data_IF_868678158764
#
_entry.id   IF_868678158764
#
_cell.length_a   1.000
_cell.length_b   1.000
_cell.length_c   1.000
_cell.angle_alpha   90.00
_cell.angle_beta   90.00
_cell.angle_gamma   90.00
#
_symmetry.space_group_name_H-M   'P 1'
#
loop_
_entity.id
_entity.type
_entity.pdbx_description
1 polymer ?
#
# COMPACT_ATOMS: atom_id res chain seq x y z
N UNK A 1 4.73 -12.36 19.14
CA UNK A 1 5.05 -14.51 19.16
C UNK A 1 4.59 -14.88 17.77
N UNK A 2 3.20 -14.18 16.95
CA UNK A 2 3.21 -14.62 16.06
C UNK A 2 3.87 -14.99 14.90
N UNK A 3 4.67 -13.53 15.10
CA UNK A 3 6.12 -13.64 13.96
C UNK A 3 7.05 -14.34 13.97
N UNK A 4 7.57 -14.50 15.54
CA UNK A 4 8.33 -15.35 15.56
C UNK A 4 8.68 -16.84 15.55
N UNK A 5 7.01 -17.11 15.78
CA UNK A 5 6.74 -18.63 15.42
C UNK A 5 6.76 -18.50 13.59
N UNK A 6 6.34 -17.32 12.68
CA UNK A 6 6.31 -17.87 11.34
C UNK A 6 7.90 -17.89 11.02
N UNK A 7 8.87 -17.46 11.25
CA UNK A 7 10.45 -17.04 11.15
C UNK A 7 10.48 -18.72 11.48
N UNK A 8 10.63 -19.18 12.50
CA UNK A 8 10.36 -20.64 13.22
C UNK A 8 10.49 -21.54 12.10
N UNK A 9 8.69 -21.43 11.39
CA UNK A 9 8.26 -22.25 10.81
C UNK A 9 8.99 -22.07 9.61
N UNK A 10 9.42 -21.05 9.00
CA UNK A 10 10.37 -20.40 7.44
C UNK A 10 11.68 -21.13 7.74
N UNK A 11 12.52 -21.20 8.61
CA UNK A 11 13.78 -21.99 8.87
C UNK A 11 13.86 -23.36 8.69
N UNK A 12 12.34 -23.72 9.33
CA UNK A 12 12.33 -25.32 9.18
C UNK A 12 11.91 -25.94 7.77
N UNK A 13 11.11 -25.05 7.00
CA UNK A 13 10.39 -25.29 5.60
C UNK A 13 11.99 -24.89 4.65
N UNK A 14 12.55 -23.88 5.29
CA UNK A 14 13.98 -23.95 4.30
C UNK A 14 15.12 -25.14 4.84
N UNK A 15 14.89 -25.17 6.12
CA UNK A 15 15.90 -27.08 5.79
C UNK A 15 15.43 -28.12 5.34
N UNK A 16 14.50 -28.06 4.99
CA UNK A 16 13.69 -29.17 4.37
C UNK A 16 13.86 -28.94 3.32
N UNK A 17 13.77 -27.97 2.36
CA UNK A 17 13.86 -28.09 1.11
C UNK A 17 15.62 -27.93 0.97
N UNK A 18 16.63 -27.93 1.54
CA UNK A 18 17.65 -27.64 1.41
C UNK A 18 18.39 -29.19 1.39
N UNK A 19 17.49 -30.29 1.96
CA UNK A 19 17.66 -31.46 2.32
C UNK A 19 16.96 -32.07 1.10
N UNK A 20 16.55 -31.85 0.24
CA UNK A 20 15.38 -32.47 -0.72
C UNK A 20 16.47 -31.65 -1.99
N UNK A 21 17.18 -30.29 -1.90
CA UNK A 21 18.54 -30.03 -2.84
C UNK A 21 19.31 -31.20 -2.72
N UNK A 22 19.79 -31.81 -1.64
CA UNK A 22 21.08 -32.51 -1.79
C UNK A 22 20.99 -33.74 -2.04
N UNK A 23 19.57 -34.48 -1.52
CA UNK A 23 19.37 -35.52 -1.65
C UNK A 23 19.01 -36.11 -3.47
N UNK A 24 18.29 -34.57 -3.85
CA UNK A 24 18.31 -34.47 -5.53
C UNK A 24 19.63 -34.84 -6.54
N UNK A 25 20.58 -33.86 -5.80
CA UNK A 25 21.68 -34.11 -6.67
C UNK A 25 22.61 -35.45 -6.61
N UNK A 26 22.04 -36.72 -5.67
CA UNK A 26 22.72 -37.61 -5.50
C UNK A 26 22.06 -38.42 -6.24
N UNK A 27 21.00 -38.19 -7.24
CA UNK A 27 20.43 -39.33 -8.26
C UNK A 27 20.31 -38.38 -9.58
N UNK A 28 20.96 -39.67 -10.56
CA UNK A 28 21.25 -38.79 -12.43
C UNK A 28 20.10 -38.96 -13.24
N UNK A 29 19.01 -39.36 -12.51
CA UNK A 29 17.65 -39.52 -13.36
C UNK A 29 16.76 -38.48 -13.06
N UNK A 30 16.10 -38.40 -14.66
CA UNK A 30 14.71 -37.77 -14.26
C UNK A 30 14.19 -37.00 -13.01
N UNK A 31 13.64 -37.93 -12.48
CA UNK A 31 13.56 -38.11 -10.91
C UNK A 31 14.81 -36.61 -9.84
N UNK A 32 15.80 -36.83 -10.08
CA UNK A 32 16.86 -36.12 -9.62
C UNK A 32 16.28 -34.24 -9.88
N UNK A 33 16.04 -34.19 -11.42
CA UNK A 33 15.53 -32.73 -11.70
C UNK A 33 13.94 -32.43 -11.02
N UNK A 34 13.32 -33.34 -11.04
CA UNK A 34 12.27 -32.96 -10.29
C UNK A 34 12.20 -32.72 -8.95
N UNK A 35 13.21 -33.01 -8.22
CA UNK A 35 13.36 -33.50 -7.00
C UNK A 35 14.16 -31.75 -6.49
N UNK A 36 15.21 -31.53 -7.75
CA UNK A 36 15.56 -30.30 -7.28
C UNK A 36 14.82 -28.89 -7.88
N UNK A 37 13.84 -29.09 -8.87
CA UNK A 37 12.77 -27.80 -8.83
C UNK A 37 11.97 -27.96 -7.34
N UNK A 38 11.61 -29.05 -6.90
CA UNK A 38 10.58 -28.80 -5.59
C UNK A 38 11.27 -28.30 -4.32
N UNK A 39 12.95 -28.89 -4.31
CA UNK A 39 13.22 -28.48 -3.58
C UNK A 39 13.87 -26.64 -3.28
N UNK A 40 13.89 -26.47 -4.67
CA UNK A 40 14.38 -24.85 -5.01
C UNK A 40 12.77 -24.04 -4.77
N UNK A 41 11.36 -24.57 -4.64
CA UNK A 41 10.76 -23.99 -4.47
C UNK A 41 9.80 -23.90 -3.15
N UNK A 42 10.56 -24.94 -2.28
CA UNK A 42 10.57 -25.13 -0.82
C UNK A 42 11.29 -24.04 -0.15
N UNK A 43 12.40 -24.36 -0.74
CA UNK A 43 13.50 -23.09 0.02
C UNK A 43 13.23 -21.76 -0.57
N UNK A 44 12.35 -21.20 -1.29
CA UNK A 44 11.68 -19.90 -2.30
C UNK A 44 10.67 -19.66 -0.87
N UNK A 45 9.76 -20.33 -0.46
CA UNK A 45 8.74 -20.12 0.15
C UNK A 45 9.35 -20.01 1.93
N UNK A 46 10.30 -20.80 2.67
CA UNK A 46 11.13 -20.74 3.11
C UNK A 46 11.60 -19.46 3.49
N UNK A 47 12.36 -18.92 2.93
CA UNK A 47 12.73 -17.55 2.74
C UNK A 47 11.77 -16.07 2.82
N UNK A 48 10.67 -16.45 1.77
CA UNK A 48 9.45 -15.76 2.08
C UNK A 48 8.96 -15.59 3.36
N UNK A 49 8.94 -16.39 4.25
CA UNK A 49 8.30 -16.51 5.19
C UNK A 49 9.24 -16.16 6.39
N UNK A 50 10.26 -16.39 6.18
CA UNK A 50 11.55 -15.37 7.27
C UNK A 50 11.43 -13.94 6.82
N UNK A 51 11.61 -13.71 5.51
CA UNK A 51 11.68 -11.81 5.20
C UNK A 51 10.73 -11.40 5.55
N UNK A 52 9.14 -11.81 5.12
CA UNK A 52 8.35 -11.25 5.64
C UNK A 52 8.16 -10.62 6.69
N UNK A 53 8.00 -11.29 7.83
CA UNK A 53 8.17 -10.41 9.23
C UNK A 53 9.33 -9.34 9.20
N UNK A 54 10.11 -9.95 9.12
CA UNK A 54 11.36 -9.28 9.15
C UNK A 54 11.30 -7.56 8.16
N UNK A 55 10.48 -7.71 7.31
CA UNK A 55 10.37 -6.38 6.33
C UNK A 55 9.58 -5.60 7.13
N UNK A 56 8.52 -6.32 7.82
CA UNK A 56 6.89 -5.60 8.31
C UNK A 56 7.74 -4.91 9.83
N UNK A 57 8.35 -5.74 10.51
CA UNK A 57 9.22 -4.91 11.71
C UNK A 57 10.17 -3.74 11.29
N UNK A 58 10.53 -3.74 10.08
CA UNK A 58 11.66 -2.71 9.85
C UNK A 58 10.35 -1.23 9.49
N UNK A 59 9.48 -2.34 8.78
CA UNK A 59 8.47 -0.73 8.48
C UNK A 59 7.58 -0.23 9.60
N UNK A 60 7.78 -1.03 10.54
CA UNK A 60 6.71 -0.61 11.87
C UNK A 60 7.85 0.15 12.84
N UNK A 61 8.82 -0.11 13.04
CA UNK A 61 9.46 0.19 13.74
C UNK A 61 9.93 1.82 12.85
N UNK A 62 10.14 1.94 11.70
CA UNK A 62 10.60 3.55 10.99
C UNK A 62 9.09 4.15 11.49
N UNK A 63 8.16 3.83 11.21
CA UNK A 63 6.78 4.42 11.15
C UNK A 63 6.98 4.74 12.87
N UNK A 64 7.17 3.74 13.91
CA UNK A 64 7.00 4.33 15.02
C UNK A 64 8.12 5.43 15.30
N UNK A 65 9.12 5.02 14.95
CA UNK A 65 10.08 6.35 14.74
C UNK A 65 9.42 7.95 14.34
N UNK A 66 8.85 7.66 13.57
CA UNK A 66 8.80 8.93 13.28
C UNK A 66 7.34 8.93 12.83
N UNK A 67 6.51 8.68 13.86
CA UNK A 67 5.26 8.27 14.32
C UNK A 67 4.58 10.11 14.16
N UNK A 68 5.14 10.88 15.19
CA UNK A 68 4.63 12.51 14.91
C UNK A 68 4.44 13.07 13.68
N UNK A 69 5.52 13.04 13.14
CA UNK A 69 5.82 13.66 11.86
C UNK A 69 4.73 12.88 11.01
N UNK A 70 4.66 11.95 10.93
CA UNK A 70 3.38 10.96 10.04
C UNK A 70 1.96 11.83 10.20
N UNK A 71 1.80 11.69 11.54
CA UNK A 71 0.56 12.42 12.04
C UNK A 71 0.75 13.71 11.73
N UNK A 72 1.61 14.87 11.96
CA UNK A 72 1.46 15.63 11.56
C UNK A 72 1.07 16.31 9.92
N UNK A 73 1.41 15.12 8.89
CA UNK A 73 1.60 15.22 7.64
C UNK A 73 -0.06 14.94 7.14
N UNK A 74 0.14 14.13 7.68
CA UNK A 74 -1.61 13.30 7.90
C UNK A 74 -2.66 14.80 8.00
N UNK A 75 -2.79 15.38 9.05
CA UNK A 75 -3.70 16.32 9.45
C UNK A 75 -3.13 17.97 8.30
N UNK A 76 -2.31 18.05 8.25
CA UNK A 76 -2.08 19.00 6.75
C UNK A 76 -2.29 18.82 5.45
N UNK A 77 -1.94 17.50 4.76
CA UNK A 77 -2.50 17.06 4.19
C UNK A 77 -4.15 17.05 4.01
N UNK A 78 -4.53 16.71 5.14
CA UNK A 78 -5.64 16.35 4.61
C UNK A 78 -6.72 17.68 4.75
N UNK A 79 -6.29 18.93 5.31
CA UNK A 79 -6.51 20.01 5.19
C UNK A 79 -6.48 20.66 3.25
N UNK A 80 -5.08 20.58 3.19
CA UNK A 80 -4.96 21.05 2.22
C UNK A 80 -5.57 20.33 0.60
N UNK A 81 -5.84 18.28 0.89
CA UNK A 81 -7.01 17.71 -0.07
C UNK A 81 -8.39 18.57 -0.08
N UNK A 82 -8.92 18.83 1.15
CA UNK A 82 -9.61 19.56 1.85
C UNK A 82 -10.17 21.03 0.41
N UNK A 83 -8.66 21.80 0.71
CA UNK A 83 -9.24 23.33 -0.20
C UNK A 83 -8.69 23.05 -1.25
N UNK A 84 -8.14 22.33 -2.08
CA UNK A 84 -7.66 21.83 -2.94
C UNK A 84 -8.94 21.18 -3.93
N UNK A 85 -10.13 20.48 -3.67
CA UNK A 85 -11.12 19.90 -3.63
C UNK A 85 -11.99 20.92 -3.76
N UNK A 86 -11.98 21.63 -2.80
CA UNK A 86 -13.13 22.45 -3.24
C UNK A 86 -12.99 23.92 -3.89
N UNK A 87 -11.12 24.13 -4.57
CA UNK A 87 -11.02 24.90 -5.84
C UNK A 87 -11.45 24.51 -6.70
N UNK A 88 -11.54 22.83 -6.98
CA UNK A 88 -11.27 22.43 -7.91
C UNK A 88 -12.69 22.17 -8.55
N UNK A 89 -13.50 22.00 -7.26
CA UNK A 89 -15.43 22.04 -7.61
C UNK A 89 -15.43 23.25 -7.73
N UNK A 90 -15.23 24.16 -7.67
CA UNK A 90 -15.35 25.99 -7.66
C UNK A 90 -15.43 26.43 -9.33
N UNK A 91 -14.37 25.52 -9.79
CA UNK A 91 -13.64 25.76 -11.09
C UNK A 91 -14.89 25.31 -12.09
N UNK A 92 -15.24 24.22 -11.37
CA UNK A 92 -15.66 23.04 -12.20
C UNK A 92 -17.17 23.64 -12.15
N UNK A 93 -18.19 24.09 -11.13
CA UNK A 93 -19.38 24.96 -11.41
C UNK A 93 -18.70 26.17 -12.21
N UNK A 94 -17.92 27.26 -12.15
CA UNK A 94 -17.79 28.44 -12.90
C UNK A 94 -17.81 28.07 -14.35
N UNK A 95 -17.36 27.64 -14.59
CA UNK A 95 -17.38 26.26 -16.28
C UNK A 95 -18.80 26.09 -16.52
N UNK A 96 -19.21 25.39 -16.10
CA UNK A 96 -20.61 24.81 -16.21
C UNK A 96 -21.37 26.18 -16.42
N UNK A 97 -21.69 26.93 -15.17
CA UNK A 97 -22.11 28.02 -15.26
C UNK A 97 -22.30 29.00 -17.07
N UNK A 98 -20.55 28.78 -17.17
CA UNK A 98 -20.56 29.76 -18.07
C UNK A 98 -20.75 28.68 -19.53
N UNK A 99 -21.01 27.98 -19.81
CA UNK A 99 -20.64 27.16 -20.97
C UNK A 99 -22.00 25.71 -21.43
N UNK A 100 -22.55 25.93 -20.28
CA UNK A 100 -23.68 24.43 -20.68
C UNK A 100 -24.96 25.26 -19.88
N UNK A 101 -25.01 26.84 -19.20
CA UNK A 101 -26.14 27.72 -18.50
C UNK A 101 -26.60 26.57 -17.57
N UNK A 102 -25.71 25.31 -16.92
CA UNK A 102 -26.06 24.76 -16.05
C UNK A 102 -26.20 24.76 -14.41
N UNK A 103 -26.77 25.30 -13.55
CA UNK A 103 -26.46 25.82 -11.91
C UNK A 103 -26.75 24.24 -11.42
N UNK A 104 -25.42 24.01 -10.98
CA UNK A 104 -24.71 22.63 -10.52
C UNK A 104 -25.19 22.76 -8.85
N UNK A 105 -26.04 21.96 -7.89
CA UNK A 105 -26.48 21.58 -6.62
C UNK A 105 -25.20 21.26 -5.67
N UNK A 106 -24.63 22.16 -4.46
CA UNK A 106 -23.53 21.92 -4.10
C UNK A 106 -23.37 21.16 -3.12
N UNK A 107 -24.65 19.41 -3.22
CA UNK A 107 -24.54 18.56 -3.20
C UNK A 107 -23.62 17.41 -3.68
N UNK A 108 -23.12 17.82 -5.06
CA UNK A 108 -22.73 17.32 -6.55
C UNK A 108 -21.10 16.84 -6.01
N UNK A 109 -21.17 15.91 -6.04
CA UNK A 109 -19.44 15.67 -5.59
C UNK A 109 -18.54 15.63 -6.99
N UNK A 110 -17.11 16.56 -6.85
CA UNK A 110 -16.39 16.64 -8.01
C UNK A 110 -16.25 15.18 -8.64
N UNK A 111 -16.18 14.12 -8.08
CA UNK A 111 -16.17 12.86 -8.86
C UNK A 111 -17.40 12.61 -10.06
N UNK A 112 -18.89 12.82 -9.61
CA UNK A 112 -19.45 13.03 -10.20
C UNK A 112 -19.59 13.82 -11.44
N UNK A 113 -19.20 15.43 -11.12
CA UNK A 113 -19.21 16.09 -12.45
C UNK A 113 -18.27 15.66 -13.67
N UNK A 114 -17.36 15.06 -12.68
CA UNK A 114 -15.96 14.35 -13.95
C UNK A 114 -16.40 13.08 -14.51
N UNK A 115 -17.07 12.65 -13.98
CA UNK A 115 -17.90 10.89 -14.81
C UNK A 115 -19.07 11.73 -15.92
N UNK A 116 -19.67 12.79 -15.55
CA UNK A 116 -20.94 13.13 -15.93
C UNK A 116 -20.39 13.89 -17.31
N UNK A 117 -19.23 14.69 -17.10
CA UNK A 117 -19.01 15.60 -17.90
C UNK A 117 -17.32 15.72 -18.19
N UNK A 118 -17.10 15.06 -19.07
CA UNK A 118 -15.46 14.45 -19.92
C UNK A 118 -14.65 15.77 -20.21
N UNK A 119 -14.89 17.25 -20.55
CA UNK A 119 -14.71 17.73 -20.38
C UNK A 119 -14.03 18.85 -19.30
N UNK A 120 -14.52 18.67 -18.81
CA UNK A 120 -14.13 18.79 -17.36
C UNK A 120 -12.52 18.42 -16.90
N UNK A 121 -12.27 17.11 -17.02
CA UNK A 121 -10.96 16.06 -17.19
C UNK A 121 -9.95 16.94 -17.71
N UNK A 122 -10.13 17.60 -18.86
CA UNK A 122 -9.60 18.27 -20.04
C UNK A 122 -9.33 19.78 -19.75
N UNK A 123 -10.25 20.77 -19.15
CA UNK A 123 -10.17 21.81 -18.00
C UNK A 123 -9.29 21.81 -16.80
N UNK A 124 -9.34 20.83 -16.23
CA UNK A 124 -8.55 20.64 -15.12
C UNK A 124 -7.35 20.26 -15.05
N UNK A 125 -7.02 19.01 -16.74
CA UNK A 125 -5.82 18.58 -16.68
C UNK A 125 -4.76 18.25 -15.54
N UNK A 126 -3.99 19.06 -15.52
CA UNK A 126 -2.37 19.04 -14.83
C UNK A 126 -2.75 19.25 -12.89
N UNK A 127 -3.71 19.67 -12.73
CA UNK A 127 -4.09 20.21 -11.34
C UNK A 127 -4.77 19.01 -11.03
N UNK A 128 -5.87 17.89 -11.53
CA UNK A 128 -6.54 17.14 -10.63
C UNK A 128 -5.47 15.81 -10.93
N UNK A 129 -4.33 15.85 -11.84
CA UNK A 129 -3.24 15.01 -11.76
C UNK A 129 -2.42 15.11 -10.71
N UNK A 130 -1.97 16.52 -10.08
CA UNK A 130 -1.61 16.87 -8.73
C UNK A 130 -2.35 16.51 -7.69
N UNK A 131 -3.74 16.40 -7.78
CA UNK A 131 -4.41 16.62 -6.70
C UNK A 131 -4.73 14.43 -6.10
N UNK A 132 -5.05 13.92 -7.67
CA UNK A 132 -4.35 12.71 -7.03
C UNK A 132 -3.56 12.23 -6.64
N UNK A 133 -2.22 12.43 -6.64
CA UNK A 133 -1.42 12.31 -6.50
C UNK A 133 -1.10 12.98 -5.27
N UNK A 134 -1.02 13.63 -4.64
CA UNK A 134 -1.39 13.73 -3.16
C UNK A 134 -2.51 12.86 -2.48
N UNK A 135 -3.38 12.67 -3.06
CA UNK A 135 -4.59 11.90 -2.23
C UNK A 135 -3.98 10.56 -2.48
N UNK A 136 -3.09 9.96 -2.99
CA UNK A 136 -2.72 8.53 -3.36
C UNK A 136 -1.61 8.76 -2.07
N UNK A 137 -0.51 9.70 -2.03
CA UNK A 137 0.49 10.17 -0.72
C UNK A 137 0.07 10.26 0.32
N UNK A 138 -1.25 10.66 0.72
CA UNK A 138 -1.96 10.83 1.98
C UNK A 138 -2.45 9.83 2.21
N UNK A 139 -3.69 8.77 1.73
CA UNK A 139 -3.63 7.40 1.61
C UNK A 139 -2.55 6.47 1.83
N UNK A 140 -1.66 6.65 1.55
CA UNK A 140 -0.34 5.75 1.91
C UNK A 140 0.13 6.23 3.13
N UNK A 141 0.36 7.09 3.69
CA UNK A 141 0.77 7.68 4.96
C UNK A 141 0.00 7.57 5.99
N UNK A 142 -1.18 8.02 5.91
CA UNK A 142 -2.82 7.42 7.12
C UNK A 142 -2.82 6.18 7.20
N UNK A 143 -2.45 5.62 5.68
CA UNK A 143 -2.52 3.89 6.51
C UNK A 143 -1.84 3.30 7.23
N UNK A 144 -0.08 3.71 7.04
CA UNK A 144 0.68 3.78 7.49
C UNK A 144 0.29 3.44 9.74
N UNK A 145 -0.09 4.91 9.74
CA UNK A 145 -0.40 5.55 10.62
C UNK A 145 -1.38 4.47 11.71
N UNK A 146 -2.22 4.87 10.89
CA UNK A 146 -3.35 3.83 11.09
C UNK A 146 -2.82 2.50 11.62
N UNK A 147 -1.90 1.56 10.93
CA UNK A 147 -1.14 0.35 11.07
C UNK A 147 -0.97 0.76 12.71
N UNK A 148 0.02 1.71 12.61
CA UNK A 148 0.60 1.36 13.91
C UNK A 148 -0.33 1.91 14.84
N UNK A 149 -1.59 2.56 15.00
CA UNK A 149 -2.18 2.72 16.13
C UNK A 149 -2.96 1.52 16.01
N UNK A 150 -3.22 0.42 15.12
CA UNK A 150 -3.80 -0.61 15.42
C UNK A 150 -2.46 -1.99 16.22
N UNK A 151 -1.72 -1.81 16.08
CA UNK A 151 -0.59 -2.45 16.59
C UNK A 151 0.01 -1.85 18.23
N UNK A 152 -0.48 -0.56 18.78
CA UNK A 152 -0.61 -0.41 20.14
C UNK A 152 -1.26 -1.47 20.72
N UNK A 153 -2.65 -1.78 19.91
CA UNK A 153 -3.57 -2.61 20.93
C UNK A 153 -2.95 -4.05 20.94
N UNK A 154 -2.36 -4.19 19.82
CA UNK A 154 -2.49 -5.74 20.04
C UNK A 154 -0.83 -6.48 19.86
N UNK A 155 0.30 -5.63 19.80
CA UNK A 155 1.77 -6.46 20.04
C UNK A 155 2.51 -5.54 21.02
N UNK A 156 2.46 -4.91 21.99
CA UNK A 156 2.99 -4.68 23.32
C UNK A 156 3.06 -5.82 24.61
N UNK A 157 4.23 -6.23 24.25
CA UNK A 157 4.92 -6.88 25.80
C UNK A 157 6.21 -6.27 25.22
N UNK A 158 7.21 -5.26 25.97
CA UNK A 158 8.45 -4.70 26.51
C UNK A 158 8.09 -3.79 26.87
#
# INVERSE_FOLDING_TARGET
MLAIIVIIVGLVVFLVGGVFIIASCQCDDAGGFIGLLMGLMICGIGVGLILGPIFGWVEAADTKANYDTYVEYVETTKAQLEADEAALRAECVEWLANNKDMNVDDSVSLDSMLVDIPELKILLGQRLTDYRELMSEYNRINNKVSSVSFDKVFYWPW
#
